data_IF_204835784190
#
_entry.id   IF_204835784190
#
_cell.length_a   1.000
_cell.length_b   1.000
_cell.length_c   1.000
_cell.angle_alpha   90.00
_cell.angle_beta   90.00
_cell.angle_gamma   90.00
#
_symmetry.space_group_name_H-M   'P 1'
#
loop_
_entity.id
_entity.type
_entity.pdbx_description
1 polymer ?
#
# COMPACT_ATOMS: atom_id res chain seq x y z
N UNK A 1 0.86 13.65 -10.63
CA UNK A 1 1.00 13.78 -11.87
C UNK A 1 1.24 15.42 -11.95
N UNK A 2 0.64 16.58 -11.76
CA UNK A 2 1.10 18.17 -11.33
C UNK A 2 2.63 18.09 -10.68
N UNK A 3 3.39 17.42 -10.09
CA UNK A 3 4.67 17.26 -9.47
C UNK A 3 5.39 17.04 -10.25
N UNK A 4 5.32 15.99 -11.30
CA UNK A 4 6.14 15.52 -12.46
C UNK A 4 5.78 16.26 -13.17
N UNK A 5 4.95 16.96 -14.07
CA UNK A 5 4.83 17.88 -15.04
C UNK A 5 5.68 19.56 -14.74
N UNK A 6 5.57 20.01 -13.25
CA UNK A 6 6.22 20.67 -12.73
C UNK A 6 7.89 20.51 -12.39
N UNK A 7 8.61 19.75 -12.36
CA UNK A 7 9.68 19.15 -12.14
C UNK A 7 10.34 18.97 -13.69
N UNK A 8 9.78 18.83 -14.35
CA UNK A 8 9.77 18.68 -16.34
C UNK A 8 9.63 19.84 -16.63
N UNK A 9 9.23 21.13 -16.51
CA UNK A 9 9.53 22.26 -16.75
C UNK A 9 10.21 23.23 -15.95
N UNK A 10 10.67 22.72 -14.77
CA UNK A 10 12.21 23.54 -14.08
C UNK A 10 13.31 22.35 -14.86
N UNK A 11 13.14 21.65 -15.21
CA UNK A 11 14.34 20.72 -16.00
C UNK A 11 14.91 21.33 -17.22
N UNK A 12 13.64 21.71 -18.16
CA UNK A 12 13.63 22.08 -19.44
C UNK A 12 14.34 23.60 -19.37
N UNK A 13 14.42 24.52 -18.87
CA UNK A 13 14.20 26.27 -18.16
C UNK A 13 15.68 26.06 -17.78
N UNK A 14 16.18 25.15 -16.84
CA UNK A 14 17.85 25.02 -16.86
C UNK A 14 18.40 24.91 -18.03
N UNK A 15 18.18 23.74 -18.88
CA UNK A 15 18.71 23.86 -20.02
C UNK A 15 18.62 25.09 -21.05
N UNK A 16 17.68 25.30 -21.45
CA UNK A 16 17.39 26.61 -21.95
C UNK A 16 17.86 28.24 -21.47
N UNK A 17 17.97 28.01 -19.92
CA UNK A 17 18.76 28.89 -19.85
C UNK A 17 20.45 28.72 -19.52
N UNK A 18 21.14 27.36 -19.76
CA UNK A 18 22.37 27.42 -19.72
C UNK A 18 22.87 27.25 -21.37
N UNK A 19 22.23 26.86 -22.26
CA UNK A 19 22.65 26.87 -23.54
C UNK A 19 22.47 28.54 -23.87
N UNK A 20 21.27 29.50 -23.65
CA UNK A 20 21.29 30.55 -23.89
C UNK A 20 22.42 31.65 -23.09
N UNK A 21 22.94 31.24 -22.18
CA UNK A 21 23.97 31.86 -21.38
C UNK A 21 25.44 31.39 -21.81
N UNK A 22 25.66 30.31 -21.69
CA UNK A 22 26.79 29.23 -22.72
C UNK A 22 26.98 29.33 -23.82
N UNK A 23 26.44 29.23 -24.71
CA UNK A 23 26.54 29.22 -26.57
C UNK A 23 26.12 30.58 -26.95
N UNK A 24 24.69 31.69 -26.76
CA UNK A 24 24.30 32.75 -27.00
C UNK A 24 25.07 33.85 -26.10
N UNK A 25 25.35 33.65 -25.26
CA UNK A 25 25.45 34.88 -24.45
C UNK A 25 24.49 35.78 -23.93
N UNK A 26 23.23 34.97 -24.11
CA UNK A 26 21.82 35.67 -24.02
C UNK A 26 21.21 35.18 -22.75
N UNK A 27 20.47 36.38 -21.74
CA UNK A 27 19.86 35.59 -20.45
C UNK A 27 18.32 35.17 -20.71
N UNK A 28 18.26 34.30 -21.72
CA UNK A 28 17.20 33.81 -22.18
C UNK A 28 16.11 33.18 -21.44
N UNK A 29 16.84 33.65 -19.98
CA UNK A 29 15.72 32.76 -19.16
C UNK A 29 14.44 33.68 -18.64
N UNK A 30 15.14 35.34 -18.84
CA UNK A 30 14.82 36.19 -18.44
C UNK A 30 13.99 36.71 -19.67
N UNK A 31 13.33 35.90 -20.39
CA UNK A 31 11.84 36.06 -21.45
C UNK A 31 11.11 35.21 -21.16
N UNK A 32 11.10 34.27 -19.94
CA UNK A 32 10.26 33.11 -19.64
C UNK A 32 8.93 33.73 -19.44
N UNK A 33 8.99 34.82 -18.17
CA UNK A 33 7.86 35.78 -18.02
C UNK A 33 7.39 36.97 -18.43
N UNK A 34 8.50 37.19 -19.20
CA UNK A 34 8.10 38.73 -20.35
C UNK A 34 8.92 38.75 -21.62
N UNK A 35 9.00 39.29 -22.73
CA UNK A 35 9.64 39.78 -23.65
C UNK A 35 11.06 40.59 -22.63
N UNK A 36 12.42 39.75 -23.25
CA UNK A 36 13.14 40.38 -22.44
C UNK A 36 13.51 41.84 -22.42
N UNK A 37 14.13 42.82 -22.14
CA UNK A 37 14.56 44.09 -21.42
C UNK A 37 15.06 44.75 -22.61
N UNK A 38 16.45 43.96 -22.79
CA UNK A 38 17.41 44.22 -23.97
C UNK A 38 17.63 43.92 -24.92
N UNK A 39 17.73 42.88 -24.89
CA UNK A 39 17.64 41.66 -26.71
C UNK A 39 16.07 41.65 -27.37
N UNK A 40 16.05 41.91 -28.52
CA UNK A 40 15.24 41.28 -29.16
C UNK A 40 14.64 39.76 -29.19
N UNK A 41 14.49 39.29 -27.70
CA UNK A 41 13.99 38.14 -27.57
C UNK A 41 12.61 38.17 -26.78
N UNK A 42 11.80 37.88 -27.65
CA UNK A 42 10.05 38.05 -27.21
C UNK A 42 9.64 36.32 -26.21
N UNK A 43 9.09 36.13 -25.43
CA UNK A 43 8.47 35.09 -24.25
C UNK A 43 8.31 34.17 -25.24
N UNK A 44 7.43 34.33 -26.40
CA UNK A 44 7.45 33.08 -27.40
C UNK A 44 8.85 32.49 -27.81
N UNK A 45 9.78 33.33 -28.57
CA UNK A 45 10.95 32.58 -28.53
C UNK A 45 11.58 31.65 -27.53
N UNK A 46 11.43 32.33 -26.46
CA UNK A 46 12.02 31.38 -25.24
C UNK A 46 10.97 29.97 -25.02
N UNK A 47 9.66 30.25 -25.39
CA UNK A 47 8.96 28.67 -25.47
C UNK A 47 9.10 28.01 -26.56
N UNK A 48 9.15 28.61 -27.95
CA UNK A 48 9.90 27.88 -28.59
C UNK A 48 10.95 27.07 -28.66
N UNK A 49 11.93 27.62 -27.63
CA UNK A 49 13.51 27.00 -27.56
C UNK A 49 13.04 25.99 -26.69
N UNK A 50 12.40 26.05 -25.74
CA UNK A 50 11.59 25.14 -24.73
C UNK A 50 11.29 23.92 -25.40
N UNK A 51 10.22 23.91 -26.29
CA UNK A 51 9.81 23.65 -27.43
C UNK A 51 10.21 22.37 -27.94
N UNK A 52 11.58 22.94 -28.33
CA UNK A 52 12.68 21.82 -28.98
C UNK A 52 13.39 20.88 -28.40
N UNK A 53 13.27 20.97 -26.98
CA UNK A 53 13.94 20.18 -26.03
C UNK A 53 13.01 19.32 -25.58
N UNK A 54 11.61 19.66 -25.49
CA UNK A 54 10.17 18.80 -24.84
C UNK A 54 10.78 17.43 -24.92
N UNK A 55 11.32 16.51 -25.77
CA UNK A 55 11.48 15.24 -25.91
C UNK A 55 12.39 15.05 -25.65
N UNK A 56 13.82 15.67 -25.31
CA UNK A 56 15.12 15.16 -24.65
C UNK A 56 14.84 14.58 -23.07
N UNK A 57 15.43 13.87 -23.10
CA UNK A 57 15.59 13.08 -21.61
C UNK A 57 17.31 12.83 -20.59
N UNK A 58 16.79 13.58 -19.51
CA UNK A 58 18.36 13.01 -18.76
C UNK A 58 17.99 11.40 -19.05
N UNK A 59 19.65 10.76 -19.27
CA UNK A 59 20.00 9.67 -19.57
C UNK A 59 21.71 9.24 -18.98
N UNK A 60 21.39 8.49 -17.45
CA UNK A 60 22.80 8.54 -17.24
C UNK A 60 23.29 6.94 -18.15
N UNK A 61 24.37 7.01 -18.96
CA UNK A 61 25.53 5.82 -19.58
C UNK A 61 26.65 5.96 -18.97
N UNK A 62 27.05 4.52 -18.98
CA UNK A 62 28.55 4.35 -18.13
C UNK A 62 29.40 4.64 -19.74
N UNK A 63 30.30 5.69 -19.22
CA UNK A 63 31.51 5.95 -20.08
C UNK A 63 32.33 5.58 -19.99
N UNK A 64 33.01 4.31 -20.43
CA UNK A 64 34.18 3.53 -20.28
C UNK A 64 35.62 4.04 -21.49
N UNK A 65 35.93 4.78 -20.94
CA UNK A 65 37.59 5.39 -21.38
C UNK A 65 38.21 4.50 -22.26
N UNK A 66 38.14 2.82 -21.76
CA UNK A 66 39.73 2.24 -21.87
C UNK A 66 38.27 0.64 -22.10
N UNK A 67 37.25 -0.02 -22.93
CA UNK A 67 36.89 -0.86 -23.08
C UNK A 67 37.36 -2.42 -23.16
N UNK A 68 38.47 -2.58 -23.05
CA UNK A 68 39.50 -3.58 -23.77
C UNK A 68 39.95 -3.64 -22.07
N UNK A 69 40.68 -2.78 -21.81
CA UNK A 69 41.33 -2.52 -19.99
C UNK A 69 40.64 -3.23 -18.76
N UNK A 70 38.89 -2.66 -19.56
CA UNK A 70 38.11 -3.30 -18.64
C UNK A 70 37.51 -4.11 -18.82
N UNK A 71 37.31 -4.88 -19.45
CA UNK A 71 36.75 -6.58 -20.13
C UNK A 71 37.77 -7.30 -19.57
N UNK A 72 39.67 -6.95 -19.72
CA UNK A 72 40.66 -8.20 -19.07
C UNK A 72 40.28 -7.88 -17.38
N UNK A 73 40.23 -6.87 -16.91
CA UNK A 73 40.15 -6.62 -15.51
C UNK A 73 38.62 -7.48 -14.82
N UNK A 74 37.58 -6.92 -15.74
CA UNK A 74 36.23 -7.83 -15.38
C UNK A 74 36.59 -9.56 -15.56
N UNK A 75 37.15 -9.96 -16.97
CA UNK A 75 37.26 -11.31 -16.53
C UNK A 75 38.34 -12.09 -15.47
N UNK A 76 39.09 -11.39 -15.60
CA UNK A 76 40.11 -11.90 -13.92
C UNK A 76 39.35 -11.36 -12.94
N UNK A 77 38.82 -10.44 -12.36
CA UNK A 77 37.39 -10.59 -11.36
C UNK A 77 36.50 -11.70 -11.35
N UNK A 78 35.87 -11.73 -12.38
CA UNK A 78 34.57 -13.32 -12.84
C UNK A 78 35.69 -13.86 -11.89
N UNK A 79 36.67 -14.59 -12.63
CA UNK A 79 37.20 -15.81 -12.74
C UNK A 79 37.49 -16.19 -11.61
N UNK A 80 38.58 -15.13 -10.12
CA UNK A 80 38.67 -15.07 -9.03
C UNK A 80 36.93 -15.06 -8.37
N UNK A 81 36.47 -14.54 -8.64
CA UNK A 81 35.14 -14.32 -7.78
C UNK A 81 33.72 -15.53 -8.05
N UNK A 82 34.37 -16.21 -8.63
CA UNK A 82 33.66 -17.88 -8.85
C UNK A 82 33.26 -18.54 -8.10
N UNK A 83 34.89 -18.58 -7.57
CA UNK A 83 34.55 -19.98 -6.38
C UNK A 83 33.26 -19.46 -5.33
N UNK A 84 33.52 -17.71 -4.92
CA UNK A 84 32.31 -17.39 -3.81
C UNK A 84 30.72 -16.99 -4.03
N UNK A 85 31.01 -16.87 -5.54
CA UNK A 85 29.76 -16.89 -6.35
C UNK A 85 28.67 -18.85 -6.11
N UNK A 86 29.66 -19.32 -6.08
CA UNK A 86 29.26 -21.12 -6.52
C UNK A 86 29.36 -21.02 -5.34
N UNK A 87 30.08 -20.76 -4.24
CA UNK A 87 29.65 -21.17 -2.93
C UNK A 87 28.70 -20.57 -2.21
N UNK A 88 28.52 -19.58 -2.37
CA UNK A 88 26.55 -18.84 -2.53
C UNK A 88 25.76 -19.43 -2.83
N UNK A 89 25.78 -19.64 -3.87
CA UNK A 89 24.74 -20.23 -4.61
C UNK A 89 23.98 -21.72 -4.17
N UNK A 90 25.22 -22.38 -4.13
CA UNK A 90 25.39 -23.72 -2.83
C UNK A 90 24.36 -23.65 -2.07
N UNK A 91 25.24 -22.97 -1.15
CA UNK A 91 24.40 -22.36 0.21
C UNK A 91 22.99 -22.00 0.19
N UNK A 92 22.96 -21.34 -0.55
CA UNK A 92 21.43 -20.77 -0.75
C UNK A 92 20.29 -21.82 -1.12
N UNK A 93 21.13 -22.77 -1.93
CA UNK A 93 20.20 -23.90 -2.67
C UNK A 93 20.36 -24.88 -1.17
N UNK A 94 21.15 -25.16 -0.68
CA UNK A 94 21.00 -26.11 -0.06
C UNK A 94 20.75 -25.58 1.68
N UNK A 95 20.53 -24.39 2.17
CA UNK A 95 20.09 -23.94 3.42
C UNK A 95 18.87 -23.02 3.70
N UNK A 96 18.70 -22.55 2.61
CA UNK A 96 17.66 -21.36 2.40
C UNK A 96 16.02 -21.89 2.50
N UNK A 97 16.45 -22.99 1.80
CA UNK A 97 14.74 -24.17 1.96
C UNK A 97 14.38 -24.28 3.24
N UNK A 98 15.48 -25.16 3.77
CA UNK A 98 14.80 -25.24 5.02
C UNK A 98 15.13 -24.40 6.36
N UNK A 99 15.85 -23.54 6.51
CA UNK A 99 15.61 -22.17 7.03
C UNK A 99 14.57 -21.36 7.12
N UNK A 100 13.41 -21.41 5.35
CA UNK A 100 12.66 -20.37 5.48
C UNK A 100 11.44 -21.59 6.04
N UNK A 101 11.10 -22.94 5.62
CA UNK A 101 10.17 -23.83 6.44
C UNK A 101 10.59 -23.81 8.23
N UNK A 102 11.79 -23.63 8.74
CA UNK A 102 12.07 -23.62 10.36
C UNK A 102 11.56 -22.20 10.44
N UNK A 103 11.52 -21.23 9.97
CA UNK A 103 11.18 -19.83 10.19
C UNK A 103 9.76 -19.95 9.63
N UNK A 104 9.31 -20.19 9.25
CA UNK A 104 7.58 -20.33 8.53
C UNK A 104 6.53 -21.09 10.17
N UNK A 105 7.51 -22.37 10.55
CA UNK A 105 6.86 -23.16 11.55
C UNK A 105 7.36 -22.60 12.65
N UNK A 106 8.04 -21.37 13.30
CA UNK A 106 8.52 -20.74 14.23
C UNK A 106 7.79 -19.67 13.92
N UNK A 107 7.34 -19.18 13.75
CA UNK A 107 6.75 -17.79 13.22
C UNK A 107 4.82 -18.35 13.67
N UNK A 108 4.59 -18.67 14.62
CA UNK A 108 3.02 -19.15 14.67
C UNK A 108 2.69 -20.08 13.25
N UNK A 109 2.50 -21.68 13.72
CA UNK A 109 1.66 -21.83 13.69
C UNK A 109 -0.05 -21.15 13.48
N UNK A 110 -0.72 -21.27 12.95
CA UNK A 110 -2.15 -19.79 13.47
C UNK A 110 -3.00 -21.03 13.50
N UNK A 111 -3.72 -20.68 14.73
CA UNK A 111 -4.24 -22.03 16.02
C UNK A 111 -4.77 -22.48 14.49
N UNK A 112 -5.32 -24.54 14.39
CA UNK A 112 -6.12 -24.80 14.04
C UNK A 112 -7.56 -24.24 13.88
N UNK A 113 -7.36 -23.37 12.77
CA UNK A 113 -8.85 -22.77 12.82
C UNK A 113 -10.10 -23.62 12.23
N UNK A 114 -10.78 -23.96 13.27
CA UNK A 114 -12.21 -24.82 12.76
C UNK A 114 -12.78 -24.76 11.97
N UNK A 115 -13.56 -23.24 11.61
CA UNK A 115 -14.05 -22.69 11.18
C UNK A 115 -14.31 -21.17 11.44
N UNK A 116 -14.17 -20.55 9.63
CA UNK A 116 -14.44 -19.23 10.05
C UNK A 116 -15.94 -19.12 9.09
N UNK A 117 -16.87 -18.28 10.11
CA UNK A 117 -17.75 -17.62 9.49
C UNK A 117 -17.99 -17.07 7.65
N UNK A 118 -19.28 -17.13 7.30
CA UNK A 118 -19.30 -16.35 6.57
C UNK A 118 -19.27 -14.99 7.05
N UNK A 119 -18.89 -13.99 6.29
CA UNK A 119 -18.74 -12.71 6.70
C UNK A 119 -20.27 -11.74 6.57
N UNK A 120 -20.39 -10.95 7.66
CA UNK A 120 -22.01 -10.66 7.38
C UNK A 120 -21.83 -9.29 7.32
N UNK A 121 -22.57 -8.53 6.25
CA UNK A 121 -22.20 -6.79 6.83
C UNK A 121 -23.42 -6.02 6.96
N UNK A 122 -23.55 -4.88 7.18
CA UNK A 122 -24.72 -4.21 7.32
C UNK A 122 -24.40 -2.25 7.47
N UNK A 123 -24.52 -1.72 6.96
CA UNK A 123 -24.52 -0.21 6.79
C UNK A 123 -25.01 -0.03 5.41
N UNK A 124 -25.04 1.28 5.38
CA UNK A 124 -24.01 2.32 5.97
C UNK A 124 -25.24 2.94 7.03
N UNK A 125 -24.28 2.87 8.26
CA UNK A 125 -24.83 3.91 9.33
C UNK A 125 -24.35 5.46 9.29
N UNK A 126 -25.51 6.29 8.97
CA UNK A 126 -25.01 7.78 8.46
C UNK A 126 -24.97 8.23 10.02
N UNK A 127 -23.63 9.31 9.89
CA UNK A 127 -23.60 10.35 11.13
C UNK A 127 -23.36 11.82 10.61
N UNK A 128 -23.59 13.11 10.96
CA UNK A 128 -23.31 14.05 10.77
C UNK A 128 -21.95 14.65 9.98
N UNK A 129 -20.68 13.80 10.68
CA UNK A 129 -19.18 13.74 9.86
C UNK A 129 -18.37 12.76 10.23
N UNK A 130 -17.58 12.75 9.75
CA UNK A 130 -16.36 11.38 10.34
C UNK A 130 -16.25 11.32 11.41
N UNK A 131 -16.02 12.36 12.65
CA UNK A 131 -15.54 12.28 13.81
C UNK A 131 -16.85 11.76 14.55
N UNK A 132 -17.70 11.89 14.13
CA UNK A 132 -19.17 11.51 14.58
C UNK A 132 -19.40 10.46 14.58
N UNK A 133 -19.23 9.74 13.08
CA UNK A 133 -19.25 8.18 12.45
C UNK A 133 -18.35 7.13 13.42
N UNK A 134 -16.59 8.07 13.57
CA UNK A 134 -15.99 7.02 14.53
C UNK A 134 -16.54 7.27 15.82
N UNK A 135 -16.80 8.02 16.47
CA UNK A 135 -17.03 8.02 17.60
C UNK A 135 -18.65 7.85 18.33
N UNK A 136 -19.71 7.63 17.56
CA UNK A 136 -20.65 6.96 18.01
C UNK A 136 -20.95 5.47 17.68
N UNK A 137 -21.45 5.06 18.89
CA UNK A 137 -21.78 3.33 19.20
C UNK A 137 -23.03 3.39 18.49
N UNK A 138 -22.72 2.76 17.15
CA UNK A 138 -24.13 2.13 16.68
C UNK A 138 -24.48 0.82 17.02
N UNK A 139 -25.91 0.58 17.17
CA UNK A 139 -26.45 -0.64 17.61
C UNK A 139 -25.71 -2.09 17.28
N UNK A 140 -25.08 -2.59 16.01
CA UNK A 140 -24.31 -3.52 16.27
C UNK A 140 -22.89 -3.86 17.17
N UNK A 141 -22.09 -2.58 17.71
CA UNK A 141 -21.41 -2.35 19.02
C UNK A 141 -22.31 -2.75 19.97
N UNK A 142 -23.36 -2.57 20.64
CA UNK A 142 -24.16 -3.32 21.87
C UNK A 142 -24.29 -4.63 21.47
N UNK A 143 -25.10 -5.28 20.76
CA UNK A 143 -25.35 -6.45 20.15
C UNK A 143 -25.53 -6.71 19.21
N UNK A 144 -24.87 -7.89 18.47
CA UNK A 144 -24.94 -8.48 17.12
C UNK A 144 -25.92 -9.49 16.89
N UNK A 145 -26.97 -8.87 16.43
CA UNK A 145 -28.44 -9.51 16.40
C UNK A 145 -28.22 -9.86 14.50
N UNK A 146 -28.10 -10.66 14.06
CA UNK A 146 -28.01 -11.19 12.95
C UNK A 146 -29.60 -11.11 12.01
N UNK A 147 -30.52 -11.24 12.83
CA UNK A 147 -32.06 -11.14 12.35
C UNK A 147 -32.46 -9.93 12.74
N UNK A 148 -32.15 -8.89 13.74
CA UNK A 148 -32.62 -7.74 13.34
C UNK A 148 -32.45 -6.77 12.52
N UNK A 149 -33.32 -6.01 12.49
CA UNK A 149 -33.73 -4.76 11.60
C UNK A 149 -33.30 -3.48 12.32
N UNK A 150 -32.15 -3.07 11.66
CA UNK A 150 -31.96 -1.58 12.59
C UNK A 150 -32.19 -0.44 11.73
N UNK A 151 -33.43 0.58 12.06
CA UNK A 151 -34.15 0.90 10.67
C UNK A 151 -34.87 0.70 9.77
N UNK A 152 -33.94 0.69 8.45
CA UNK A 152 -34.18 -0.09 7.12
C UNK A 152 -32.62 -0.98 6.57
N UNK A 153 -31.93 -0.98 7.90
CA UNK A 153 -30.66 -1.64 7.40
C UNK A 153 -30.74 -3.08 7.84
N UNK A 154 -30.49 -4.00 7.43
CA UNK A 154 -30.46 -5.56 7.64
C UNK A 154 -29.05 -6.07 7.02
N UNK A 155 -28.40 -7.10 8.00
CA UNK A 155 -27.44 -8.03 7.89
C UNK A 155 -27.62 -8.48 6.52
N UNK A 156 -26.36 -8.57 5.69
CA UNK A 156 -26.38 -9.29 4.66
C UNK A 156 -24.98 -9.90 4.63
N UNK A 157 -25.63 -11.05 4.35
CA UNK A 157 -24.17 -12.42 4.04
C UNK A 157 -23.34 -12.25 2.68
N UNK A 158 -22.34 -12.11 2.84
CA UNK A 158 -21.31 -11.95 1.70
C UNK A 158 -20.25 -13.47 1.82
N UNK A 159 -21.14 -14.55 0.97
CA UNK A 159 -20.56 -15.63 0.84
C UNK A 159 -19.01 -15.52 -0.19
N UNK A 160 -19.06 -14.30 -1.27
CA UNK A 160 -17.96 -14.72 -2.06
C UNK A 160 -16.68 -13.80 -1.15
N UNK A 161 -17.00 -13.04 -0.71
CA UNK A 161 -15.63 -12.37 0.04
C UNK A 161 -14.47 -13.04 0.34
N UNK A 162 -13.58 -13.49 0.06
CA UNK A 162 -12.33 -13.82 0.47
C UNK A 162 -11.07 -13.17 1.02
N UNK A 163 -10.81 -13.86 2.52
CA UNK A 163 -9.78 -13.65 2.84
C UNK A 163 -8.25 -13.64 2.13
N UNK A 164 -7.44 -11.96 2.40
CA UNK A 164 -6.24 -12.10 1.72
C UNK A 164 -6.57 -11.18 0.26
N UNK A 165 -7.63 -10.58 0.37
CA UNK A 165 -8.44 -9.93 -0.69
C UNK A 165 -8.61 -8.47 -0.65
N UNK A 166 -8.55 -7.03 -1.19
CA UNK A 166 -9.03 -6.23 -0.95
C UNK A 166 -10.59 -5.98 -1.38
N UNK A 167 -11.60 -6.01 -0.31
CA UNK A 167 -12.64 -5.54 -0.95
C UNK A 167 -13.65 -4.34 -0.82
N UNK A 168 -13.57 -3.55 -1.96
CA UNK A 168 -13.78 -1.83 -2.49
C UNK A 168 -15.57 -1.78 -2.52
N UNK A 169 -16.52 -2.65 -1.57
CA UNK A 169 -18.01 -2.69 -1.96
C UNK A 169 -18.75 -1.92 -0.84
N UNK A 170 -17.88 -1.39 0.01
CA UNK A 170 -18.77 -0.91 1.16
C UNK A 170 -19.22 0.64 1.11
N UNK A 171 -20.05 1.23 1.49
CA UNK A 171 -20.49 2.67 0.77
C UNK A 171 -21.04 3.45 1.86
N UNK A 172 -21.16 4.79 1.34
CA UNK A 172 -21.91 5.75 2.10
C UNK A 172 -20.82 6.75 2.72
N UNK A 173 -20.50 8.06 2.80
CA UNK A 173 -20.00 9.03 2.99
C UNK A 173 -20.50 9.11 4.67
N UNK A 174 -19.39 9.79 5.37
CA UNK A 174 -19.66 10.20 6.85
C UNK A 174 -20.35 8.69 7.16
N UNK A 175 -19.74 7.73 7.37
CA UNK A 175 -20.63 6.62 8.06
C UNK A 175 -20.03 5.30 8.34
N UNK A 176 -20.56 4.51 9.09
CA UNK A 176 -20.07 3.49 9.34
C UNK A 176 -20.68 1.92 9.16
N UNK A 177 -19.78 1.08 8.40
CA UNK A 177 -20.37 -0.30 8.00
C UNK A 177 -19.58 -1.30 8.77
N UNK A 178 -20.32 -1.92 9.60
CA UNK A 178 -20.03 -3.12 10.44
C UNK A 178 -19.93 -4.70 9.79
N UNK A 179 -18.80 -5.19 9.87
CA UNK A 179 -18.49 -6.14 9.47
C UNK A 179 -18.53 -7.77 10.62
N UNK A 180 -19.52 -7.81 10.30
CA UNK A 180 -19.09 -9.27 11.41
C UNK A 180 -18.84 -10.65 10.91
N UNK A 181 -17.95 -11.78 11.41
CA UNK A 181 -18.06 -13.21 11.81
C UNK A 181 -17.52 -13.83 12.72
N UNK A 182 -17.89 -15.22 12.94
CA UNK A 182 -17.38 -15.89 13.52
C UNK A 182 -15.99 -16.50 13.19
N UNK A 183 -15.69 -16.71 14.65
CA UNK A 183 -13.91 -18.06 14.69
C UNK A 183 -13.78 -19.14 15.54
N UNK A 184 -13.94 -20.46 15.03
CA UNK A 184 -14.22 -21.43 15.98
C UNK A 184 -12.78 -21.80 16.03
N UNK A 185 -12.34 -22.13 17.35
CA UNK A 185 -11.25 -22.81 17.61
C UNK A 185 -11.33 -23.87 18.61
N UNK A 186 -10.48 -24.83 18.56
CA UNK A 186 -10.88 -26.10 19.60
C UNK A 186 -10.23 -25.23 20.94
N UNK A 187 -9.29 -24.75 21.01
CA UNK A 187 -8.70 -24.25 22.06
C UNK A 187 -8.05 -22.74 22.41
N UNK A 188 -8.18 -22.30 23.40
CA UNK A 188 -7.59 -21.11 23.68
C UNK A 188 -6.12 -20.82 22.71
N UNK A 189 -6.32 -19.74 22.14
CA UNK A 189 -4.85 -19.50 21.55
C UNK A 189 -4.92 -18.20 21.11
N UNK A 190 -3.86 -17.38 20.75
CA UNK A 190 -3.77 -16.03 19.88
C UNK A 190 -3.61 -16.25 18.61
N UNK A 191 -4.50 -15.50 17.96
CA UNK A 191 -4.35 -14.96 16.47
C UNK A 191 -4.13 -14.17 15.63
N UNK A 192 -3.00 -13.80 14.96
CA UNK A 192 -2.47 -12.28 14.47
C UNK A 192 -3.17 -12.30 13.02
N UNK A 193 -4.08 -11.33 13.24
CA UNK A 193 -4.42 -10.75 12.01
C UNK A 193 -4.02 -9.91 11.59
N UNK A 194 -4.10 -9.75 10.08
CA UNK A 194 -3.75 -8.39 9.26
C UNK A 194 -5.14 -7.73 8.68
N UNK A 195 -4.94 -6.01 8.79
CA UNK A 195 -6.09 -5.58 8.21
C UNK A 195 -5.69 -4.12 7.42
N UNK A 196 -6.83 -4.35 6.75
CA UNK A 196 -6.67 -3.16 5.76
C UNK A 196 -8.13 -2.68 5.95
N UNK A 197 -8.19 -1.03 5.40
CA UNK A 197 -9.32 -0.12 5.89
C UNK A 197 -9.11 1.11 5.42
N UNK A 198 -10.31 1.46 4.71
CA UNK A 198 -10.48 3.18 4.09
C UNK A 198 -11.90 3.63 5.05
N UNK A 199 -11.67 4.92 5.80
CA UNK A 199 -10.65 5.41 6.22
C UNK A 199 -10.37 5.09 7.53
N UNK A 200 -11.31 4.96 8.81
CA UNK A 200 -10.55 4.74 10.34
C UNK A 200 -11.63 2.87 10.30
N UNK A 201 -10.82 2.28 11.19
CA UNK A 201 -11.72 1.00 11.84
C UNK A 201 -11.30 0.75 13.51
N UNK A 202 -12.39 0.69 13.71
CA UNK A 202 -12.46 -0.46 15.31
C UNK A 202 -12.90 -1.72 15.27
N UNK A 203 -12.18 -2.40 15.72
CA UNK A 203 -11.94 -3.83 16.01
C UNK A 203 -12.37 -4.42 17.53
N UNK A 204 -13.45 -5.30 17.18
CA UNK A 204 -13.60 -6.04 18.28
C UNK A 204 -14.06 -7.39 18.73
N UNK A 205 -13.47 -7.90 19.66
CA UNK A 205 -13.87 -9.05 19.87
C UNK A 205 -14.61 -9.83 21.14
N UNK A 206 -15.88 -10.45 21.01
CA UNK A 206 -16.23 -10.97 21.90
C UNK A 206 -16.80 -9.71 22.68
N UNK A 207 -17.27 -8.66 21.69
CA UNK A 207 -17.64 -7.43 22.34
C UNK A 207 -16.36 -6.37 23.16
N UNK A 208 -15.31 -6.71 23.19
CA UNK A 208 -14.44 -6.08 23.43
C UNK A 208 -13.47 -5.43 22.61
N UNK A 209 -13.61 -3.96 22.41
CA UNK A 209 -12.61 -3.51 21.65
C UNK A 209 -11.26 -4.03 21.62
N UNK A 210 -10.60 -4.41 20.44
CA UNK A 210 -8.97 -4.87 20.52
C UNK A 210 -7.99 -4.04 19.54
N UNK A 211 -8.86 -2.89 18.70
CA UNK A 211 -8.11 -2.20 17.99
C UNK A 211 -9.31 -1.16 17.45
N UNK A 212 -8.57 -0.04 17.82
CA UNK A 212 -9.06 1.15 17.01
C UNK A 212 -7.95 2.33 16.77
N UNK A 213 -7.85 2.92 15.28
CA UNK A 213 -7.69 3.87 14.42
C UNK A 213 -8.22 4.74 13.68
N UNK A 214 -7.90 5.70 13.56
CA UNK A 214 -8.79 6.94 13.21
C UNK A 214 -7.74 7.53 12.10
N UNK A 215 -7.68 7.54 10.96
CA UNK A 215 -6.69 7.91 10.04
C UNK A 215 -7.41 7.51 8.66
N UNK A 216 -7.43 8.85 8.10
CA UNK A 216 -8.06 9.18 7.05
C UNK A 216 -6.76 8.12 5.69
N UNK A 217 -7.59 7.71 4.55
CA UNK A 217 -6.98 6.94 3.58
C UNK A 217 -7.04 5.81 3.31
N UNK A 218 -6.65 5.65 1.96
CA UNK A 218 -7.78 4.59 0.94
C UNK A 218 -6.81 3.06 1.36
N UNK A 219 -7.84 2.22 1.62
CA UNK A 219 -7.28 0.35 1.89
C UNK A 219 -6.67 0.13 0.88
N UNK A 220 -5.23 -0.66 1.82
CA UNK A 220 -4.14 -1.41 1.16
C UNK A 220 -4.20 -2.85 2.42
N UNK A 221 -3.50 -3.74 1.70
CA UNK A 221 -2.94 -4.87 2.76
C UNK A 221 -2.10 -4.45 3.23
N UNK A 222 -2.04 -5.37 4.74
CA UNK A 222 -1.17 -5.07 5.94
C UNK A 222 -0.50 -3.50 6.66
N UNK A 223 -1.84 -2.94 6.31
CA UNK A 223 -1.90 -1.20 7.10
C UNK A 223 -1.88 -1.38 8.27
N UNK A 224 -2.66 -2.36 9.32
CA UNK A 224 -2.76 -2.53 10.69
C UNK A 224 -2.76 -4.02 11.07
N UNK A 225 -1.98 -4.68 12.50
CA UNK A 225 -1.84 -5.49 12.97
C UNK A 225 -2.34 -5.66 14.34
N UNK A 226 -3.11 -6.81 14.54
CA UNK A 226 -3.31 -6.92 15.65
C UNK A 226 -3.61 -8.78 16.42
N UNK A 227 -3.11 -8.94 17.12
CA UNK A 227 -3.20 -10.37 17.89
C UNK A 227 -4.49 -10.35 18.81
N UNK A 228 -5.35 -11.26 18.48
CA UNK A 228 -6.89 -11.73 18.93
C UNK A 228 -6.26 -12.68 19.91
N UNK A 229 -6.91 -12.99 21.16
CA UNK A 229 -6.82 -13.51 22.37
C UNK A 229 -8.19 -14.38 22.32
N UNK A 230 -8.12 -15.36 21.30
CA UNK A 230 -9.17 -16.61 21.01
C UNK A 230 -9.73 -17.50 22.22
N UNK A 231 -10.69 -17.61 22.76
CA UNK A 231 -11.27 -18.21 23.69
C UNK A 231 -12.05 -19.71 22.89
N UNK A 232 -11.12 -20.87 23.65
CA UNK A 232 -11.85 -22.04 22.97
C UNK A 232 -13.60 -22.21 22.45
N UNK A 233 -14.49 -22.59 21.37
CA UNK A 233 -15.46 -22.46 20.82
C UNK A 233 -15.49 -21.40 19.99
N UNK A 234 -16.58 -20.83 19.56
CA UNK A 234 -17.09 -19.61 19.13
C UNK A 234 -16.53 -18.44 19.73
N UNK A 235 -15.70 -18.12 19.34
CA UNK A 235 -15.61 -16.09 19.21
C UNK A 235 -16.11 -15.31 17.78
N UNK A 236 -16.36 -14.19 18.35
CA UNK A 236 -17.36 -13.49 17.70
C UNK A 236 -16.48 -11.88 17.38
N UNK A 237 -16.21 -12.15 16.00
CA UNK A 237 -15.45 -10.71 15.44
C UNK A 237 -16.31 -9.58 14.84
N UNK A 238 -16.33 -8.25 15.40
CA UNK A 238 -16.89 -7.13 15.01
C UNK A 238 -15.98 -5.90 14.24
N UNK A 239 -15.84 -5.70 12.98
CA UNK A 239 -15.22 -4.68 12.92
C UNK A 239 -16.21 -3.08 12.01
N UNK A 240 -16.02 -2.42 12.38
CA UNK A 240 -16.11 -0.96 12.00
C UNK A 240 -15.44 -0.40 11.06
N UNK A 241 -15.96 -0.42 9.62
CA UNK A 241 -15.11 0.44 9.05
C UNK A 241 -16.16 1.86 8.91
N UNK A 242 -15.55 3.09 8.84
CA UNK A 242 -15.90 4.28 9.14
C UNK A 242 -14.89 4.74 7.75
N UNK A 243 -15.79 5.55 7.12
CA UNK A 243 -15.70 6.17 5.62
C UNK A 243 -16.08 7.80 5.63
N UNK A 244 -15.03 8.76 5.70
CA UNK A 244 -15.18 9.92 5.22
C UNK A 244 -15.87 10.76 3.92
N UNK A 245 -15.51 9.94 2.65
CA UNK A 245 -15.68 10.22 1.73
C UNK A 245 -15.26 9.39 0.15
N UNK A 246 -16.15 9.18 -0.35
CA UNK A 246 -15.17 8.09 -1.76
C UNK A 246 -15.86 6.77 -1.37
N UNK A 247 -14.88 5.76 -2.68
CA UNK A 247 -15.07 4.47 -2.18
C UNK A 247 -14.45 4.22 -0.88
N UNK A 248 -15.18 3.16 -0.20
CA UNK A 248 -14.68 2.24 0.83
C UNK A 248 -14.69 1.11 0.79
N UNK A 249 -13.66 0.34 1.56
CA UNK A 249 -12.99 -1.03 1.43
C UNK A 249 -12.60 -1.31 3.03
N UNK A 250 -12.30 -2.48 2.97
CA UNK A 250 -11.22 -3.58 4.13
C UNK A 250 -10.66 -4.29 3.20
N UNK A 251 -9.47 -4.62 3.96
CA UNK A 251 -8.43 -5.99 3.93
C UNK A 251 -8.62 -6.87 5.34
N UNK A 252 -8.59 -8.23 5.42
CA UNK A 252 -8.36 -9.49 5.97
C UNK A 252 -8.14 -10.70 5.67
N UNK A 253 -6.89 -11.01 6.94
CA UNK A 253 -5.95 -11.74 6.80
C UNK A 253 -5.87 -12.74 8.28
N UNK A 254 -5.80 -13.69 7.79
CA UNK A 254 -5.63 -14.97 9.15
C UNK A 254 -3.76 -15.24 8.98
N UNK A 255 -3.18 -14.97 7.92
CA UNK A 255 -1.62 -14.85 6.99
C UNK A 255 -1.40 -13.86 7.42
N UNK A 256 0.10 -13.75 7.92
CA UNK A 256 1.25 -13.12 7.82
C UNK A 256 1.64 -13.05 6.71
N UNK A 257 1.18 -12.06 5.37
CA UNK A 257 1.59 -12.05 4.50
C UNK A 257 3.19 -12.11 4.28
N UNK A 258 3.68 -13.19 3.73
CA UNK A 258 4.92 -13.78 2.98
C UNK A 258 5.45 -12.28 1.92
N UNK A 259 6.12 -11.97 2.31
CA UNK A 259 6.71 -10.43 1.49
C UNK A 259 6.60 -11.09 0.05
N UNK A 260 6.22 -9.45 -0.67
CA UNK A 260 6.35 -10.52 -2.41
C UNK A 260 7.54 -10.68 -3.08
N UNK A 261 8.48 -10.04 -2.32
CA UNK A 261 10.01 -10.48 -2.71
C UNK A 261 10.24 -12.32 -2.59
N UNK A 262 9.71 -12.81 -1.97
CA UNK A 262 9.88 -14.21 -1.15
C UNK A 262 9.30 -15.23 -2.01
N UNK A 263 8.14 -15.08 -2.41
CA UNK A 263 6.31 -15.59 -3.36
C UNK A 263 7.26 -15.80 -4.67
N UNK A 264 8.66 -15.29 -5.36
CA UNK A 264 9.01 -15.39 -6.52
C UNK A 264 10.25 -16.51 -6.36
N UNK A 265 10.62 -16.71 -5.32
CA UNK A 265 11.52 -18.22 -4.58
C UNK A 265 11.22 -18.99 -4.33
N UNK A 266 10.05 -19.34 -4.57
CA UNK A 266 9.26 -20.92 -4.20
C UNK A 266 8.46 -21.32 -5.34
#
# INVERSE_FOLDING_TARGET
QKERERSRYEQLDDVVGTIGTSMLGLTVGCARCHDHKFDPLPTRDYYRLTAAFAETGFQDFDYDPDPAATKVAKDKFDKAHKTFVDARVKFEKEHLPKRLDDWLNAKSKPPPLEKLGVWQVIGPFKAADFKVAYNESFAPEKEVDLEKTYEDLKWTPQPDWKDGQIHNTLTGNNSANYLFRTIEVAKKAPLEISLGRDDAIKVFLNGKQVLAKEVTGGVAADQDKVTLKLNAGTNKLLMKIINASGPSGFYFSTRPDIPKNIQNIL
#
